data_IF_034415154673
#
_entry.id   IF_034415154673
#
_cell.length_a   1.000
_cell.length_b   1.000
_cell.length_c   1.000
_cell.angle_alpha   90.00
_cell.angle_beta   90.00
_cell.angle_gamma   90.00
#
_symmetry.space_group_name_H-M   'P 1'
#
loop_
_entity.id
_entity.type
_entity.pdbx_description
1 polymer ?
#
# COMPACT_ATOMS: atom_id res chain seq x y z
N UNK A 1 21.60 1.90 12.67
CA UNK A 1 22.01 1.63 11.42
C UNK A 1 21.10 1.28 10.34
N UNK A 2 21.17 1.87 9.09
CA UNK A 2 20.42 1.32 8.22
C UNK A 2 20.79 0.17 7.40
N UNK A 3 20.09 -0.51 6.63
CA UNK A 3 20.16 -1.76 6.17
C UNK A 3 20.69 -1.43 4.69
N UNK A 4 20.24 -0.34 4.23
CA UNK A 4 20.08 -0.02 2.19
C UNK A 4 20.39 1.65 2.84
N UNK A 5 21.26 2.77 2.19
CA UNK A 5 21.29 3.46 1.63
C UNK A 5 20.37 3.72 0.34
N UNK A 6 19.42 3.27 0.06
CA UNK A 6 18.89 3.47 -1.43
C UNK A 6 17.37 3.30 -1.36
N UNK A 7 16.21 3.72 -1.91
CA UNK A 7 14.92 3.62 -1.76
C UNK A 7 14.63 1.95 -2.00
N UNK A 8 13.43 1.15 -1.43
CA UNK A 8 13.78 0.10 -1.80
C UNK A 8 11.78 -0.35 -2.41
N UNK A 9 11.64 0.63 -2.22
CA UNK A 9 9.82 0.81 -2.73
C UNK A 9 9.78 1.90 -3.73
N UNK A 10 7.85 2.15 -4.68
CA UNK A 10 8.18 3.14 -5.45
C UNK A 10 6.81 2.84 -4.97
N UNK A 11 5.96 3.82 -5.03
CA UNK A 11 4.56 4.32 -4.85
C UNK A 11 4.14 4.78 -6.47
N UNK A 12 4.08 4.27 -7.24
CA UNK A 12 3.43 5.08 -8.60
C UNK A 12 2.35 5.01 -8.86
N UNK A 13 1.60 6.39 -8.45
CA UNK A 13 0.73 7.05 -8.81
C UNK A 13 0.45 6.64 -10.17
N UNK A 14 -0.78 6.32 -11.05
CA UNK A 14 -1.21 6.15 -12.54
C UNK A 14 -2.08 7.27 -12.46
N UNK A 15 -2.81 7.49 -11.72
CA UNK A 15 -3.77 8.51 -11.89
C UNK A 15 -4.48 8.62 -10.31
N UNK A 16 -5.36 9.95 -10.30
CA UNK A 16 -5.78 10.17 -9.01
C UNK A 16 -7.42 9.97 -8.86
N UNK A 17 -7.67 9.39 -10.23
CA UNK A 17 -9.07 9.24 -10.44
C UNK A 17 -9.34 8.31 -10.15
N UNK A 18 -10.66 8.20 -8.79
CA UNK A 18 -11.41 6.54 -8.61
C UNK A 18 -12.82 6.53 -9.00
N UNK A 19 -13.58 5.48 -9.44
CA UNK A 19 -14.56 4.82 -9.57
C UNK A 19 -15.08 4.53 -8.12
N UNK A 20 -14.76 4.60 -7.23
CA UNK A 20 -15.07 4.79 -5.78
C UNK A 20 -15.21 6.23 -5.02
N UNK A 21 -15.91 6.73 -3.91
CA UNK A 21 -15.09 7.35 -3.06
C UNK A 21 -15.91 6.91 -1.55
N UNK A 22 -14.42 6.44 -1.38
CA UNK A 22 -14.41 6.18 0.05
C UNK A 22 -14.56 7.28 0.83
N UNK A 23 -14.96 7.22 2.14
CA UNK A 23 -15.69 7.90 2.95
C UNK A 23 -14.03 8.47 3.93
N UNK A 24 -13.30 7.36 4.08
CA UNK A 24 -11.64 7.81 4.50
C UNK A 24 -10.52 7.61 3.65
N UNK A 25 -10.81 8.22 2.60
CA UNK A 25 -10.05 8.59 1.31
C UNK A 25 -10.42 10.12 0.62
N UNK A 26 -9.34 10.72 0.39
CA UNK A 26 -9.35 12.04 -0.18
C UNK A 26 -9.10 11.69 -1.73
N UNK A 27 -8.49 10.87 -2.17
CA UNK A 27 -7.83 11.09 -3.55
C UNK A 27 -8.25 11.11 -4.52
N UNK A 28 -9.91 10.84 -4.57
CA UNK A 28 -10.59 10.85 -5.50
C UNK A 28 -11.23 12.32 -6.30
N UNK A 29 -11.53 13.09 -5.27
CA UNK A 29 -11.32 15.13 -5.01
C UNK A 29 -10.76 14.91 -6.11
N UNK A 30 -9.33 14.72 -5.90
CA UNK A 30 -8.11 15.06 -7.03
C UNK A 30 -8.31 15.41 -8.35
N UNK A 31 -8.16 16.43 -9.29
CA UNK A 31 -8.22 16.65 -10.75
C UNK A 31 -6.95 15.46 -11.03
N UNK A 32 -6.91 15.28 -11.65
CA UNK A 32 -5.48 13.78 -12.06
C UNK A 32 -5.53 13.35 -14.03
N UNK A 33 -4.54 13.87 -14.36
CA UNK A 33 -4.16 13.27 -15.65
C UNK A 33 -3.99 11.41 -15.51
N UNK A 34 -4.06 10.91 -16.59
CA UNK A 34 -2.88 9.78 -16.34
C UNK A 34 -1.74 9.51 -16.89
N UNK A 35 -0.90 8.67 -16.22
CA UNK A 35 0.77 8.88 -16.84
C UNK A 35 0.15 8.67 -18.15
N UNK A 36 1.87 8.72 -19.10
CA UNK A 36 1.82 8.35 -20.32
C UNK A 36 2.89 7.15 -20.12
N UNK A 37 2.96 6.35 -21.09
CA UNK A 37 3.56 5.09 -21.59
C UNK A 37 5.26 5.57 -21.32
N UNK A 38 5.26 6.71 -21.87
CA UNK A 38 7.49 7.01 -22.00
C UNK A 38 7.47 7.43 -20.43
N UNK A 39 6.80 8.06 -20.07
CA UNK A 39 7.30 8.19 -18.33
C UNK A 39 7.63 7.00 -17.55
N UNK A 40 6.11 6.38 -17.79
CA UNK A 40 6.63 4.88 -16.94
C UNK A 40 8.14 4.04 -17.22
N UNK A 41 8.22 4.36 -18.44
CA UNK A 41 9.26 3.24 -18.98
C UNK A 41 10.41 3.91 -18.47
N UNK A 42 10.92 5.69 -18.98
CA UNK A 42 11.81 6.01 -18.31
C UNK A 42 12.09 6.16 -16.70
N UNK A 43 10.93 6.31 -16.01
CA UNK A 43 10.75 6.27 -14.78
C UNK A 43 11.22 4.73 -14.31
N UNK A 44 10.35 3.91 -14.51
CA UNK A 44 11.37 2.25 -14.46
C UNK A 44 12.68 1.81 -14.69
N UNK A 45 12.98 2.62 -15.72
CA UNK A 45 14.87 2.58 -15.88
C UNK A 45 15.28 3.14 -15.04
N UNK A 46 15.13 4.60 -14.11
CA UNK A 46 15.86 5.27 -13.14
C UNK A 46 15.53 4.49 -12.19
N UNK A 47 14.48 3.85 -11.51
CA UNK A 47 14.16 3.27 -10.47
C UNK A 47 15.35 1.84 -10.37
N UNK A 48 14.96 1.46 -11.64
CA UNK A 48 16.24 0.02 -11.06
C UNK A 48 17.51 0.48 -11.04
N UNK A 49 17.98 1.70 -11.75
CA UNK A 49 19.36 1.95 -11.03
C UNK A 49 19.41 2.51 -9.49
N UNK A 50 18.50 2.95 -9.21
CA UNK A 50 18.30 3.80 -7.85
C UNK A 50 18.59 2.49 -6.89
N UNK A 51 18.47 1.02 -7.29
CA UNK A 51 18.05 -0.20 -6.51
C UNK A 51 16.63 -0.25 -5.78
N UNK A 52 15.76 0.28 -6.26
CA UNK A 52 14.21 -0.41 -6.08
C UNK A 52 13.78 -1.27 -6.64
N UNK A 53 13.55 -2.19 -5.50
CA UNK A 53 12.71 -3.39 -5.83
C UNK A 53 11.60 -4.18 -5.61
N UNK A 54 10.58 -2.73 -5.22
CA UNK A 54 9.00 -3.19 -5.33
C UNK A 54 8.70 -1.64 -6.24
N UNK A 55 7.77 -2.01 -6.79
CA UNK A 55 6.93 -1.24 -7.88
C UNK A 55 5.40 -1.72 -7.04
N UNK A 56 4.70 -0.86 -6.96
CA UNK A 56 3.37 -0.89 -6.43
C UNK A 56 2.58 0.46 -7.49
N UNK A 57 1.96 -0.13 -8.41
CA UNK A 57 1.26 0.57 -9.05
C UNK A 57 -0.23 0.81 -8.42
N UNK A 58 -0.30 2.19 -8.06
CA UNK A 58 -1.24 2.33 -7.58
C UNK A 58 -2.25 3.73 -7.53
N UNK A 59 -2.81 4.54 -7.04
CA UNK A 59 -3.40 5.63 -7.39
C UNK A 59 -5.09 6.46 -6.79
N UNK A 60 -6.04 6.40 -7.13
CA UNK A 60 -7.27 6.20 -6.69
C UNK A 60 -7.55 5.04 -7.55
N UNK A 61 -8.07 4.08 -8.76
CA UNK A 61 -8.41 3.32 -8.99
C UNK A 61 -6.70 2.58 -10.38
N UNK A 62 -6.01 1.92 -10.14
CA UNK A 62 -5.07 2.00 -10.78
C UNK A 62 -5.47 0.99 -12.07
N UNK A 63 -6.85 0.40 -12.18
CA UNK A 63 -7.25 -0.51 -13.14
C UNK A 63 -8.38 0.84 -14.19
N UNK A 64 -8.26 1.92 -13.83
CA UNK A 64 -8.63 2.60 -14.68
C UNK A 64 -7.43 3.46 -15.79
N UNK A 65 -6.25 3.01 -15.71
CA UNK A 65 -5.47 3.25 -16.70
C UNK A 65 -5.40 2.01 -17.53
N UNK A 66 -5.99 2.52 -18.77
CA UNK A 66 -5.70 1.37 -19.77
C UNK A 66 -4.86 0.00 -19.78
N UNK A 67 -3.62 1.02 -20.48
CA UNK A 67 -1.92 0.52 -20.25
C UNK A 67 -1.76 -0.07 -18.65
N UNK A 68 -2.63 -0.38 -17.76
CA UNK A 68 -1.74 -0.74 -16.92
C UNK A 68 -0.61 -2.51 -16.83
N UNK A 69 -1.79 -3.54 -18.12
CA UNK A 69 -0.75 -4.31 -18.21
C UNK A 69 0.49 -4.27 -18.96
N UNK A 70 0.51 -3.05 -19.54
CA UNK A 70 1.83 -2.94 -20.23
C UNK A 70 2.62 -2.21 -19.41
N UNK A 71 2.41 -1.63 -18.43
CA UNK A 71 3.11 -1.04 -17.26
C UNK A 71 4.06 -1.97 -16.22
N UNK A 72 2.86 -3.05 -16.79
CA UNK A 72 3.74 -4.11 -15.26
C UNK A 72 4.39 -5.06 -15.94
N UNK A 73 3.98 -5.62 -17.37
CA UNK A 73 5.10 -6.11 -18.13
C UNK A 73 6.56 -5.58 -18.39
N UNK A 74 6.27 -3.84 -18.34
CA UNK A 74 7.48 -3.37 -18.61
C UNK A 74 8.26 -3.32 -17.24
N UNK A 75 7.80 -3.59 -16.02
CA UNK A 75 8.41 -3.65 -14.46
C UNK A 75 8.75 -4.97 -14.17
N UNK A 76 8.02 -6.29 -14.47
CA UNK A 76 8.33 -7.41 -15.04
C UNK A 76 9.79 -7.87 -15.39
N UNK A 77 9.82 -6.97 -16.49
CA UNK A 77 11.06 -7.30 -17.46
C UNK A 77 12.30 -6.38 -17.43
N UNK A 78 11.82 -5.48 -16.42
CA UNK A 78 13.22 -4.78 -15.68
C UNK A 78 13.62 -5.99 -14.40
N UNK A 79 12.80 -6.73 -13.85
CA UNK A 79 13.12 -7.56 -12.70
C UNK A 79 12.24 -7.15 -11.13
N UNK A 80 11.22 -5.76 -11.54
CA UNK A 80 10.64 -5.32 -10.43
C UNK A 80 9.75 -6.44 -9.78
N UNK A 81 9.63 -6.86 -8.59
CA UNK A 81 8.29 -7.38 -7.89
C UNK A 81 7.37 -6.18 -7.71
N UNK A 82 5.81 -6.64 -8.24
CA UNK A 82 5.15 -6.04 -8.65
C UNK A 82 4.26 -5.94 -7.85
N UNK A 83 3.45 -4.54 -7.15
CA UNK A 83 2.07 -5.02 -6.36
C UNK A 83 0.75 -3.99 -6.79
N UNK A 84 -0.25 -4.22 -6.78
CA UNK A 84 -1.82 -3.83 -7.36
C UNK A 84 -2.80 -4.25 -6.28
N UNK A 85 -3.42 -2.77 -6.06
CA UNK A 85 -4.31 -2.80 -5.02
C UNK A 85 -5.79 -1.96 -6.14
N UNK A 86 -6.41 -2.86 -5.63
CA UNK A 86 -7.94 -2.65 -6.61
C UNK A 86 -9.19 -2.83 -5.75
N UNK A 87 -10.17 -2.04 -6.05
CA UNK A 87 -11.16 -2.18 -5.23
C UNK A 87 -12.52 -2.97 -6.39
N UNK A 88 -11.98 -3.56 -7.19
CA UNK A 88 -12.69 -4.94 -7.51
C UNK A 88 -13.27 -4.45 -8.90
N UNK A 89 -14.01 -3.48 -8.70
CA UNK A 89 -15.03 -2.86 -9.58
C UNK A 89 -14.59 -2.96 -11.32
N UNK A 90 -13.29 -2.95 -11.66
CA UNK A 90 -12.83 -3.34 -13.25
C UNK A 90 -12.53 -4.66 -13.43
N UNK A 91 -11.99 -5.08 -12.11
CA UNK A 91 -11.09 -6.61 -12.31
C UNK A 91 -11.69 -7.43 -13.18
N UNK A 92 -13.23 -7.68 -13.05
CA UNK A 92 -13.92 -8.62 -13.77
C UNK A 92 -14.04 -8.26 -15.32
N UNK A 93 -13.59 -7.07 -15.80
CA UNK A 93 -13.29 -7.15 -17.26
C UNK A 93 -11.86 -6.73 -17.64
N UNK A 94 -10.47 -6.47 -16.87
CA UNK A 94 -9.67 -5.77 -16.81
C UNK A 94 -8.22 -7.26 -16.52
N UNK A 95 -8.83 -8.08 -15.22
CA UNK A 95 -8.45 -8.52 -14.48
C UNK A 95 -7.38 -9.60 -15.15
N UNK A 96 -7.57 -10.33 -16.39
CA UNK A 96 -7.33 -11.26 -17.16
C UNK A 96 -6.00 -10.74 -17.64
N UNK A 97 -6.09 -9.10 -18.44
CA UNK A 97 -4.46 -8.61 -18.67
C UNK A 97 -3.41 -8.52 -17.69
N UNK A 98 -3.65 -8.81 -16.19
CA UNK A 98 -2.85 -8.61 -15.20
C UNK A 98 -2.47 -10.16 -15.08
N UNK A 99 -3.06 -11.37 -15.08
CA UNK A 99 -2.38 -12.12 -15.31
C UNK A 99 -1.11 -12.61 -15.72
N UNK A 100 -0.47 -13.50 -14.09
CA UNK A 100 1.22 -13.44 -14.37
C UNK A 100 1.81 -12.07 -13.98
N UNK A 101 1.45 -11.17 -13.75
CA UNK A 101 2.10 -10.10 -14.08
C UNK A 101 2.15 -9.24 -12.77
N UNK A 102 1.22 -9.64 -11.66
CA UNK A 102 0.81 -9.18 -9.94
C UNK A 102 1.56 -9.98 -9.50
N UNK A 103 3.18 -9.70 -8.49
CA UNK A 103 2.73 -10.74 -7.53
C UNK A 103 2.65 -10.23 -6.48
N UNK A 104 2.16 -9.47 -6.11
CA UNK A 104 1.23 -9.57 -4.68
C UNK A 104 -0.11 -8.23 -5.09
N UNK A 105 -1.25 -8.93 -5.28
CA UNK A 105 -2.89 -8.94 -6.03
C UNK A 105 -2.83 -8.54 -4.39
N UNK A 106 -4.14 -6.96 -4.54
CA UNK A 106 -4.43 -6.91 -3.27
C UNK A 106 -5.99 -6.66 -3.69
N UNK A 107 -7.27 -7.18 -3.06
CA UNK A 107 -8.55 -6.92 -2.70
C UNK A 107 -9.13 -6.13 -1.79
N UNK A 108 -9.58 -4.99 -2.07
CA UNK A 108 -9.94 -4.08 -0.85
C UNK A 108 -11.05 -4.71 -0.46
N UNK A 109 -11.22 -4.92 0.96
CA UNK A 109 -12.73 -5.14 1.81
C UNK A 109 -12.67 -4.14 2.88
N UNK A 110 -14.04 -3.56 3.55
CA UNK A 110 -14.29 -2.53 4.07
C UNK A 110 -14.75 -4.02 5.40
N UNK A 111 -15.79 -4.41 4.99
CA UNK A 111 -16.39 -5.30 5.68
C UNK A 111 -16.87 -6.43 5.11
N UNK A 112 -17.46 -7.62 5.93
CA UNK A 112 -18.20 -8.82 5.35
C UNK A 112 -19.81 -8.68 4.97
N UNK A 113 -20.13 -8.05 5.65
CA UNK A 113 -21.81 -6.96 5.07
C UNK A 113 -21.51 -6.56 3.51
N UNK A 114 -22.35 -6.56 2.58
CA UNK A 114 -22.48 -6.18 1.38
C UNK A 114 -22.38 -4.89 1.54
N UNK A 115 -23.82 -4.75 2.25
CA UNK A 115 -24.44 -3.17 2.62
C UNK A 115 -23.44 -2.27 2.84
N UNK A 116 -22.97 -2.74 4.40
CA UNK A 116 -21.61 -1.77 5.09
C UNK A 116 -20.74 -1.66 4.24
N UNK A 117 -20.20 -2.30 3.07
CA UNK A 117 -18.83 -2.62 2.35
C UNK A 117 -19.01 -1.60 1.44
N UNK A 118 -20.27 -1.55 0.81
CA UNK A 118 -21.50 -0.83 -0.45
C UNK A 118 -21.36 0.45 0.01
N UNK A 119 -21.77 0.77 1.34
CA UNK A 119 -21.65 2.02 1.72
C UNK A 119 -20.59 2.89 2.30
N UNK A 120 -19.31 2.46 2.82
CA UNK A 120 -18.27 2.71 3.06
C UNK A 120 -17.62 3.07 2.31
N UNK A 121 -17.23 2.43 0.76
CA UNK A 121 -17.27 2.82 -0.61
C UNK A 121 -18.12 3.88 -1.48
N UNK A 122 -19.33 4.03 -1.18
CA UNK A 122 -19.80 4.91 -1.75
C UNK A 122 -20.40 4.18 -3.17
N UNK A 123 -20.40 2.91 -3.05
CA UNK A 123 -20.62 2.37 -4.42
C UNK A 123 -20.96 0.87 -4.51
N UNK A 124 -21.85 0.68 -5.54
CA UNK A 124 -21.89 -0.93 -4.96
C UNK A 124 -20.57 -2.00 -5.58
N UNK A 125 -19.61 -2.51 -4.84
CA UNK A 125 -18.82 -3.09 -5.51
C UNK A 125 -18.54 -4.50 -4.68
N UNK A 126 -19.12 -5.27 -3.72
CA UNK A 126 -19.25 -6.04 -3.04
C UNK A 126 -19.42 -7.74 -3.83
N UNK A 127 -19.91 -7.04 -4.53
CA UNK A 127 -20.20 -8.45 -5.50
C UNK A 127 -18.96 -8.73 -7.03
N UNK A 128 -18.79 -7.36 -7.36
CA UNK A 128 -17.17 -7.36 -7.98
C UNK A 128 -16.23 -7.85 -7.62
N UNK A 129 -16.35 -7.41 -6.05
CA UNK A 129 -14.95 -8.42 -4.95
C UNK A 129 -15.34 -9.70 -4.94
N UNK A 130 -16.37 -10.38 -5.03
CA UNK A 130 -16.66 -11.79 -4.95
C UNK A 130 -16.70 -12.63 -6.25
N UNK A 131 -16.83 -12.06 -7.22
CA UNK A 131 -16.49 -12.36 -8.63
C UNK A 131 -14.87 -12.62 -9.13
N UNK A 132 -14.32 -10.96 -8.74
CA UNK A 132 -12.95 -10.96 -8.83
C UNK A 132 -12.05 -12.00 -8.16
N UNK A 133 -12.63 -12.33 -7.13
CA UNK A 133 -11.71 -13.85 -6.42
C UNK A 133 -11.94 -14.76 -7.15
N UNK A 134 -13.18 -15.31 -7.38
CA UNK A 134 -13.83 -16.35 -8.41
C UNK A 134 -12.86 -16.64 -9.82
N UNK A 135 -12.99 -15.51 -10.26
CA UNK A 135 -12.07 -15.27 -11.51
C UNK A 135 -10.46 -15.63 -11.42
N UNK A 136 -10.02 -14.22 -10.50
CA UNK A 136 -8.35 -14.68 -10.23
C UNK A 136 -8.24 -15.88 -9.68
N UNK A 137 -8.66 -16.63 -9.24
CA UNK A 137 -8.48 -18.09 -8.63
C UNK A 137 -8.63 -18.88 -9.80
N UNK A 138 -9.39 -18.92 -10.73
CA UNK A 138 -9.87 -19.90 -11.88
C UNK A 138 -8.86 -19.41 -13.16
N UNK A 139 -8.09 -17.74 -13.05
CA UNK A 139 -6.80 -18.39 -13.68
C UNK A 139 -5.59 -18.59 -12.97
N UNK A 140 -6.11 -19.04 -11.89
CA UNK A 140 -4.44 -19.66 -10.95
C UNK A 140 -3.81 -18.25 -10.26
N UNK A 141 -4.76 -17.07 -10.14
CA UNK A 141 -3.80 -15.49 -9.18
C UNK A 141 -4.75 -16.15 -7.76
N UNK A 142 -3.64 -15.55 -7.09
CA UNK A 142 -4.39 -15.79 -5.61
C UNK A 142 -4.09 -13.97 -4.46
N UNK A 143 -5.50 -13.31 -4.78
CA UNK A 143 -5.39 -12.44 -4.38
C UNK A 143 -5.23 -12.26 -2.66
N UNK A 144 -4.51 -11.45 -2.28
CA UNK A 144 -4.74 -10.91 -0.77
C UNK A 144 -6.02 -10.07 -0.94
N UNK A 145 -6.49 -10.57 0.59
CA UNK A 145 -7.68 -9.66 0.99
C UNK A 145 -7.34 -8.37 1.83
N UNK A 146 -7.31 -7.57 1.45
CA UNK A 146 -6.78 -5.81 2.06
C UNK A 146 -7.96 -5.09 2.98
N UNK A 147 -8.11 -5.87 3.85
CA UNK A 147 -9.67 -5.66 5.18
C UNK A 147 -8.89 -4.24 5.77
N UNK A 148 -9.80 -2.99 5.78
CA UNK A 148 -9.59 -1.98 6.11
C UNK A 148 -9.99 -2.04 7.55
N UNK A 149 -9.34 -2.37 8.72
CA UNK A 149 -9.47 -2.20 10.12
C UNK A 149 -10.05 -0.65 10.51
N UNK A 150 -11.52 -0.58 11.18
CA UNK A 150 -11.74 0.54 11.54
C UNK A 150 -12.54 0.28 12.82
N UNK A 151 -12.75 0.95 13.96
CA UNK A 151 -13.12 0.93 15.01
C UNK A 151 -15.06 0.19 14.97
N UNK A 152 -15.68 0.07 13.48
CA UNK A 152 -16.91 -0.27 13.73
C UNK A 152 -17.57 -1.47 13.06
N UNK A 153 -15.91 -2.19 12.50
CA UNK A 153 -15.70 -3.31 11.77
C UNK A 153 -14.74 -4.56 12.54
N UNK A 154 -13.91 -4.46 13.28
CA UNK A 154 -13.04 -5.10 14.14
C UNK A 154 -13.77 -6.32 14.50
N UNK A 155 -15.22 -6.20 15.35
CA UNK A 155 -15.75 -7.30 15.83
C UNK A 155 -16.57 -8.43 14.37
N UNK A 156 -15.93 -7.57 13.20
CA UNK A 156 -15.93 -8.62 11.92
C UNK A 156 -14.88 -9.36 11.57
N UNK A 157 -14.18 -9.35 12.40
CA UNK A 157 -12.73 -10.43 12.22
C UNK A 157 -13.03 -11.47 12.07
N UNK A 158 -13.90 -12.81 12.82
CA UNK A 158 -13.81 -13.85 13.17
C UNK A 158 -14.99 -14.44 11.72
N UNK A 159 -15.76 -13.78 11.32
CA UNK A 159 -16.72 -14.37 9.77
C UNK A 159 -15.63 -13.48 8.97
N UNK A 160 -14.57 -12.38 8.89
CA UNK A 160 -13.48 -12.25 7.67
C UNK A 160 -12.96 -13.62 7.65
N UNK A 161 -12.51 -13.42 8.81
CA UNK A 161 -11.82 -14.87 8.44
C UNK A 161 -12.46 -16.82 8.04
N UNK A 162 -13.34 -16.69 8.82
CA UNK A 162 -14.53 -18.20 8.30
C UNK A 162 -14.31 -18.07 7.33
N UNK A 163 -15.20 -17.11 6.36
CA UNK A 163 -15.08 -16.66 4.80
C UNK A 163 -13.84 -16.68 3.68
N UNK A 164 -13.17 -15.67 4.24
CA UNK A 164 -11.93 -15.72 3.26
C UNK A 164 -10.98 -16.64 3.33
N UNK A 165 -10.86 -16.97 4.64
CA UNK A 165 -9.25 -17.53 4.93
C UNK A 165 -9.63 -19.38 5.22
N UNK A 166 -10.59 -20.11 6.05
CA UNK A 166 -11.34 -20.86 6.00
C UNK A 166 -11.87 -21.68 5.07
N UNK A 167 -12.64 -20.88 3.73
CA UNK A 167 -13.38 -21.25 3.06
C UNK A 167 -13.03 -20.96 1.39
N UNK A 168 -12.43 -20.13 1.27
CA UNK A 168 -11.69 -19.60 -0.03
C UNK A 168 -10.53 -19.80 -0.46
N UNK A 169 -9.68 -20.32 0.90
CA UNK A 169 -8.29 -20.30 0.99
C UNK A 169 -7.27 -19.12 0.80
N UNK A 170 -7.47 -17.79 0.92
CA UNK A 170 -6.90 -16.53 0.70
C UNK A 170 -6.19 -16.00 2.05
N UNK A 171 -5.15 -15.47 1.93
CA UNK A 171 -4.43 -14.59 2.41
C UNK A 171 -5.36 -13.20 3.16
N UNK A 172 -5.39 -12.80 4.52
CA UNK A 172 -6.15 -11.70 4.29
C UNK A 172 -5.05 -10.68 5.53
N UNK A 173 -5.13 -9.43 5.00
CA UNK A 173 -3.87 -8.34 5.58
C UNK A 173 -5.17 -7.71 6.41
N UNK A 174 -5.06 -7.78 7.69
CA UNK A 174 -5.17 -6.10 9.17
C UNK A 174 -4.92 -5.24 8.23
N UNK A 175 -5.06 -4.65 8.05
CA UNK A 175 -4.71 -2.68 7.39
C UNK A 175 -5.50 -1.84 8.12
N UNK A 176 -4.84 -1.57 9.87
CA UNK A 176 -5.30 -0.71 10.49
C UNK A 176 -5.67 0.71 9.82
N UNK A 177 -6.98 1.00 9.81
CA UNK A 177 -7.20 2.73 9.21
C UNK A 177 -6.18 3.72 9.53
N UNK A 178 -5.82 4.87 9.06
CA UNK A 178 -4.85 5.99 9.82
C UNK A 178 -5.64 7.45 9.87
N UNK A 179 -5.07 8.10 10.28
CA UNK A 179 -5.96 9.28 9.98
C UNK A 179 -4.78 10.27 9.57
N UNK A 180 -5.27 11.18 8.69
CA UNK A 180 -4.77 12.03 7.67
C UNK A 180 -5.83 13.10 7.35
N UNK A 181 -4.76 14.71 7.66
CA UNK A 181 -6.03 15.60 7.24
C UNK A 181 -7.35 15.71 7.83
N UNK A 182 -7.18 15.56 9.05
CA UNK A 182 -8.76 15.49 9.77
C UNK A 182 -9.61 13.89 8.72
N UNK A 183 -8.99 13.03 8.59
CA UNK A 183 -9.83 11.77 7.23
C UNK A 183 -9.26 10.46 8.38
N UNK A 184 -10.40 9.79 8.88
CA UNK A 184 -9.82 8.63 9.35
C UNK A 184 -10.24 8.63 10.72
N UNK A 185 -10.43 7.20 11.50
CA UNK A 185 -10.25 7.08 13.09
C UNK A 185 -9.65 6.81 13.21
N UNK A 186 -9.52 6.68 14.91
CA UNK A 186 -7.87 5.75 15.35
C UNK A 186 -8.35 4.24 16.20
N UNK A 187 -8.09 3.63 16.36
CA UNK A 187 -8.33 1.95 17.01
C UNK A 187 -7.83 2.58 18.26
N UNK A 188 -9.03 2.55 19.58
CA UNK A 188 -9.09 1.74 21.03
C UNK A 188 -7.80 1.06 21.28
N UNK A 189 -7.10 0.70 22.39
CA UNK A 189 -5.98 0.36 22.50
C UNK A 189 -6.62 -1.04 22.41
N UNK A 190 -7.61 -1.69 23.00
CA UNK A 190 -8.48 -2.74 22.51
C UNK A 190 -8.40 -3.23 21.67
N UNK A 191 -8.85 -2.19 20.24
CA UNK A 191 -9.01 -2.93 19.42
C UNK A 191 -7.78 -3.18 18.85
N UNK A 192 -6.46 -2.60 18.97
CA UNK A 192 -5.17 -2.85 18.58
C UNK A 192 -4.81 -4.54 19.27
N UNK A 193 -5.34 -5.01 20.39
CA UNK A 193 -4.82 -5.67 21.31
C UNK A 193 -5.87 -7.32 20.64
N UNK A 194 -6.75 -6.75 20.20
CA UNK A 194 -7.55 -8.18 19.45
C UNK A 194 -7.13 -8.24 18.02
N UNK A 195 -6.40 -6.88 17.17
CA UNK A 195 -5.71 -7.22 16.22
C UNK A 195 -4.84 -8.33 16.04
N UNK A 196 -3.62 -7.78 17.41
CA UNK A 196 -2.58 -8.55 17.62
C UNK A 196 -3.07 -10.08 18.11
N UNK A 197 -4.16 -10.55 18.67
CA UNK A 197 -4.03 -11.70 18.64
C UNK A 197 -4.81 -12.66 17.66
N UNK A 198 -5.57 -12.22 16.17
CA UNK A 198 -5.69 -12.54 15.16
C UNK A 198 -4.79 -12.37 14.17
N UNK A 199 -3.98 -11.44 14.60
CA UNK A 199 -2.13 -11.70 13.54
C UNK A 199 -1.64 -12.68 13.86
N UNK A 200 -1.96 -13.63 14.97
CA UNK A 200 -1.01 -15.21 15.26
C UNK A 200 -2.15 -16.01 14.29
N UNK A 201 -3.11 -16.20 13.60
CA UNK A 201 -3.78 -16.75 13.02
C UNK A 201 -3.03 -17.19 12.00
N UNK A 202 -2.88 -18.27 11.61
CA UNK A 202 -2.43 -18.81 10.06
C UNK A 202 -3.75 -18.00 9.19
N UNK A 203 -2.61 -17.54 7.49
CA UNK A 203 -3.60 -16.72 7.16
C UNK A 203 -3.90 -15.78 7.07
N UNK A 204 -3.56 -14.86 8.49
CA UNK A 204 -3.66 -13.51 8.39
C UNK A 204 -2.34 -12.92 8.80
N UNK A 205 -1.92 -12.07 7.69
CA UNK A 205 -1.23 -10.87 7.87
C UNK A 205 -1.62 -9.72 8.82
N UNK A 206 -0.70 -9.08 9.67
CA UNK A 206 -0.42 -8.00 10.59
C UNK A 206 0.73 -7.62 11.03
N UNK A 207 1.03 -6.65 11.17
CA UNK A 207 2.41 -6.08 11.31
C UNK A 207 2.73 -6.10 12.40
N UNK A 208 3.11 -7.00 13.37
CA UNK A 208 2.95 -6.45 14.88
C UNK A 208 3.76 -5.13 15.18
N UNK A 209 5.01 -5.12 14.77
CA UNK A 209 5.60 -3.66 14.82
C UNK A 209 4.80 -2.86 14.89
N UNK A 210 3.97 -2.60 13.79
CA UNK A 210 3.64 -1.66 13.31
C UNK A 210 2.15 -1.14 14.45
N UNK A 211 1.68 -2.20 14.65
CA UNK A 211 0.90 -2.01 16.14
C UNK A 211 1.49 -1.93 17.23
N UNK A 212 2.63 -2.43 17.88
CA UNK A 212 3.68 -1.57 18.35
C UNK A 212 3.77 -0.71 18.35
N UNK A 213 4.39 -0.06 17.51
CA UNK A 213 4.10 1.45 17.25
C UNK A 213 3.29 2.46 17.73
N UNK A 214 1.99 2.16 17.04
CA UNK A 214 0.84 2.78 17.34
C UNK A 214 0.10 2.79 18.80
N UNK A 215 0.46 1.69 19.77
CA UNK A 215 0.48 2.07 20.78
C UNK A 215 1.24 2.77 21.88
N UNK A 216 2.40 3.02 20.97
CA UNK A 216 3.64 3.92 21.49
C UNK A 216 3.46 5.27 21.06
N UNK A 217 2.00 5.54 20.57
CA UNK A 217 1.67 6.93 19.89
C UNK A 217 2.20 7.49 19.02
N UNK A 218 2.91 6.33 17.93
CA UNK A 218 2.98 6.83 16.69
C UNK A 218 4.56 7.09 16.55
N UNK A 219 5.14 7.68 15.52
CA UNK A 219 6.43 8.55 14.97
C UNK A 219 6.29 9.54 16.32
N UNK A 220 7.70 10.15 16.22
CA UNK A 220 7.82 10.74 17.12
C UNK A 220 9.49 11.31 16.03
N UNK A 221 8.88 13.13 16.39
CA UNK A 221 9.77 14.14 15.58
C UNK A 221 11.21 14.03 16.28
N UNK A 222 11.49 13.87 17.23
CA UNK A 222 13.11 14.04 17.84
C UNK A 222 13.99 12.26 17.48
N UNK A 223 13.19 11.36 17.43
CA UNK A 223 13.55 9.88 17.35
C UNK A 223 12.73 9.46 16.24
N UNK A 224 13.03 9.40 14.84
CA UNK A 224 11.59 9.27 14.23
C UNK A 224 11.80 7.68 13.27
N UNK A 225 11.04 6.77 13.54
CA UNK A 225 11.28 5.42 12.73
C UNK A 225 10.71 5.71 11.50
N UNK A 226 9.98 6.84 11.30
CA UNK A 226 9.92 6.81 9.71
C UNK A 226 11.10 7.29 9.03
N UNK A 227 11.14 6.95 7.38
CA UNK A 227 11.94 7.03 6.39
C UNK A 227 11.47 7.28 5.36
N UNK A 228 10.31 8.12 4.91
CA UNK A 228 9.86 7.79 4.19
C UNK A 228 10.27 8.17 2.54
N UNK A 229 11.07 9.42 2.47
CA UNK A 229 11.92 9.67 1.56
C UNK A 229 13.10 8.61 1.04
N UNK A 230 13.75 8.11 2.39
CA UNK A 230 15.05 7.14 2.04
C UNK A 230 14.58 5.98 1.89
N UNK A 231 13.30 5.31 1.97
CA UNK A 231 12.85 3.87 1.67
C UNK A 231 11.71 3.82 -0.02
N UNK A 232 11.19 4.88 -0.05
CA UNK A 232 10.15 4.82 -0.78
C UNK A 232 9.72 6.27 -2.26
N UNK A 233 10.25 5.73 -2.92
CA UNK A 233 10.00 7.03 -4.43
C UNK A 233 8.33 7.49 -4.56
N UNK A 234 7.97 7.94 -4.17
CA UNK A 234 6.61 8.40 -4.63
C UNK A 234 6.56 9.40 -6.14
N UNK A 235 5.91 8.29 -7.11
CA UNK A 235 6.08 9.09 -8.32
C UNK A 235 4.06 10.05 -8.92
N UNK A 236 4.33 10.57 -8.95
CA UNK A 236 2.57 11.56 -9.22
C UNK A 236 2.00 11.17 -10.45
N UNK A 237 0.97 11.01 -11.18
CA UNK A 237 0.39 11.16 -12.05
C UNK A 237 0.70 12.19 -13.29
N UNK A 238 1.18 13.53 -12.80
CA UNK A 238 1.79 15.07 -13.33
C UNK A 238 3.32 14.56 -13.87
N UNK A 239 3.66 13.26 -12.98
CA UNK A 239 5.19 12.53 -13.46
C UNK A 239 5.82 13.80 -12.36
N UNK A 240 5.71 13.59 -11.32
CA UNK A 240 6.59 14.91 -10.00
C UNK A 240 7.17 13.65 -8.81
N UNK A 241 7.91 13.76 -8.89
CA UNK A 241 8.53 13.30 -7.24
C UNK A 241 7.94 13.97 -6.00
N UNK A 242 7.05 13.24 -5.54
CA UNK A 242 6.41 13.32 -4.18
C UNK A 242 7.56 13.33 -3.20
N UNK A 243 8.05 14.30 -1.97
CA UNK A 243 8.93 14.18 -1.06
C UNK A 243 8.40 14.76 0.11
N UNK A 244 9.07 14.87 1.40
CA UNK A 244 9.42 13.72 2.03
C UNK A 244 7.83 12.36 1.90
N UNK A 245 6.90 12.79 1.96
CA UNK A 245 5.91 11.85 1.85
C UNK A 245 4.62 12.50 1.41
N UNK A 246 3.83 11.42 0.31
CA UNK A 246 2.33 11.71 -0.24
C UNK A 246 1.51 12.52 0.78
N UNK A 247 1.39 11.99 2.04
CA UNK A 247 0.53 12.42 2.93
C UNK A 247 0.44 13.98 3.56
N UNK A 248 1.55 13.56 4.41
CA UNK A 248 1.82 15.25 5.17
C UNK A 248 2.83 15.65 4.40
N UNK A 249 3.37 17.10 4.72
CA UNK A 249 4.36 18.22 4.32
C UNK A 249 4.82 17.58 2.89
N UNK A 250 3.92 17.20 1.81
CA UNK A 250 4.59 17.26 0.63
C UNK A 250 4.72 18.11 -0.17
N UNK A 251 6.29 18.23 -1.01
CA UNK A 251 6.60 18.82 -1.97
C UNK A 251 6.77 17.82 -3.29
N UNK A 252 6.88 19.19 -4.35
CA UNK A 252 6.49 17.81 -5.91
C UNK A 252 7.75 18.13 -6.69
N UNK A 253 8.15 17.25 -7.15
CA UNK A 253 9.40 18.05 -8.34
C UNK A 253 9.21 17.89 -9.38
N UNK A 254 9.37 18.37 -10.40
CA UNK A 254 9.30 17.54 -11.68
C UNK A 254 10.18 17.00 -12.21
N UNK A 255 10.18 15.73 -12.62
CA UNK A 255 10.87 14.94 -12.91
C UNK A 255 11.39 14.91 -14.08
N UNK A 256 11.36 15.08 -15.30
CA UNK A 256 11.34 15.71 -16.73
C UNK A 256 12.75 14.31 -16.94
N UNK A 257 11.93 13.14 -17.47
CA UNK A 257 12.94 12.24 -17.30
C UNK A 257 14.37 11.63 -17.26
N UNK A 258 14.38 12.47 -15.62
CA UNK A 258 15.99 12.73 -14.49
C UNK A 258 15.29 11.96 -13.24
N UNK A 259 14.44 11.21 -13.28
CA UNK A 259 14.33 11.03 -11.66
C UNK A 259 15.52 10.97 -10.94
N UNK A 260 16.60 9.93 -11.22
CA UNK A 260 17.58 9.68 -10.69
C UNK A 260 18.32 11.08 -10.38
N UNK A 261 18.77 12.08 -10.83
CA UNK A 261 19.08 13.14 -11.03
C UNK A 261 18.49 14.24 -9.95
N UNK A 262 17.37 14.07 -10.03
CA UNK A 262 16.04 15.10 -9.09
C UNK A 262 16.30 14.34 -7.78
N UNK A 263 16.10 12.69 -7.59
CA UNK A 263 16.20 12.59 -6.52
C UNK A 263 17.51 12.43 -5.87
N UNK A 264 18.15 12.24 -6.33
CA UNK A 264 20.17 12.61 -5.87
C UNK A 264 20.66 14.49 -5.75
N UNK A 265 19.30 15.13 -6.16
CA UNK A 265 19.34 16.96 -6.42
C UNK A 265 19.67 17.10 -4.61
N UNK A 266 20.63 18.75 -4.65
CA UNK A 266 20.73 19.23 -3.11
C UNK A 266 19.41 19.34 -2.42
N UNK A 267 18.46 19.58 -2.90
CA UNK A 267 16.51 19.93 -2.88
C UNK A 267 16.14 19.05 -2.47
N UNK A 268 15.88 17.54 -3.12
CA UNK A 268 15.50 16.51 -2.78
C UNK A 268 15.81 16.25 -1.68
N UNK A 269 17.34 16.09 -1.42
CA UNK A 269 18.26 15.41 -0.27
C UNK A 269 17.77 16.33 1.00
N UNK A 270 17.81 17.56 1.24
CA UNK A 270 17.33 18.56 2.14
C UNK A 270 15.94 18.19 2.81
N UNK A 271 14.92 18.30 1.55
CA UNK A 271 13.63 17.44 1.90
C UNK A 271 13.04 16.06 2.26
N UNK A 272 14.41 15.19 1.93
CA UNK A 272 14.41 13.78 2.62
C UNK A 272 15.14 13.90 3.72
N UNK A 273 16.01 14.77 4.28
CA UNK A 273 16.48 14.65 5.84
C UNK A 273 15.68 15.22 6.45
N UNK A 274 14.31 15.56 6.22
CA UNK A 274 13.42 16.55 7.21
C UNK A 274 12.10 15.04 7.33
N UNK A 275 12.80 13.47 6.86
CA UNK A 275 11.58 12.76 6.74
C UNK A 275 11.37 12.69 8.45
N UNK A 276 9.86 12.06 8.72
CA UNK A 276 9.25 12.19 10.36
C UNK A 276 9.89 12.84 11.20
N UNK A 277 10.52 14.41 10.61
CA UNK A 277 10.79 15.28 11.78
C UNK A 277 10.16 16.69 11.41
N UNK A 278 9.06 16.96 10.17
CA UNK A 278 8.27 17.90 10.17
C UNK A 278 6.99 18.33 11.78
N UNK A 279 6.43 19.01 12.10
CA UNK A 279 6.23 18.96 13.07
C UNK A 279 4.72 17.69 12.97
N UNK A 280 3.77 17.86 11.75
CA UNK A 280 3.17 17.16 11.22
C UNK A 280 3.05 15.63 11.51
N UNK A 281 4.27 15.33 11.29
CA UNK A 281 4.82 13.90 11.49
C UNK A 281 4.62 13.20 13.28
N UNK A 282 4.52 14.27 14.08
CA UNK A 282 4.64 14.04 15.29
C UNK A 282 3.32 12.77 15.27
N UNK A 283 3.55 12.02 16.33
CA UNK A 283 2.13 10.50 16.31
C UNK A 283 1.97 9.96 15.18
N UNK A 284 2.27 10.82 13.80
CA UNK A 284 2.07 9.62 12.67
C UNK A 284 1.69 8.20 12.90
N UNK A 285 1.21 7.40 12.06
CA UNK A 285 0.93 6.18 11.96
C UNK A 285 0.59 5.63 10.49
N UNK A 286 1.05 6.45 9.37
CA UNK A 286 1.06 6.04 8.31
C UNK A 286 1.59 4.74 7.52
N UNK A 287 1.10 3.38 7.58
CA UNK A 287 1.54 2.33 6.88
C UNK A 287 2.08 2.55 6.17
N UNK A 288 1.92 2.92 4.77
CA UNK A 288 2.37 3.03 3.56
C UNK A 288 4.33 3.05 3.92
N UNK A 289 4.62 4.22 5.10
CA UNK A 289 5.79 4.38 5.04
C UNK A 289 6.69 4.00 6.17
N UNK A 290 5.69 3.72 7.45
CA UNK A 290 6.27 3.44 8.50
C UNK A 290 6.33 1.48 8.39
N UNK A 291 6.19 0.60 7.66
CA UNK A 291 6.37 -0.87 7.35
C UNK A 291 7.73 -0.86 6.42
N UNK A 292 7.81 -0.26 5.25
CA UNK A 292 9.54 0.17 4.82
C UNK A 292 10.05 0.39 5.57
N UNK A 293 10.27 1.29 6.33
CA UNK A 293 11.20 1.87 7.48
C UNK A 293 11.76 0.96 8.40
N UNK A 294 10.23 -0.07 8.98
CA UNK A 294 11.16 -0.84 9.95
C UNK A 294 12.15 -2.21 9.51
N UNK A 295 11.84 -2.24 8.00
CA UNK A 295 12.12 -3.47 7.52
C UNK A 295 13.98 -2.81 7.01
N UNK A 296 14.10 -1.88 7.26
CA UNK A 296 15.28 -1.11 6.67
C UNK A 296 16.26 -0.06 7.57
N UNK A 297 16.10 -0.11 9.36
CA UNK A 297 16.43 0.49 10.12
C UNK A 297 16.42 -0.07 10.93
N UNK A 298 17.61 -0.80 11.77
CA UNK A 298 17.62 -1.71 12.92
C UNK A 298 17.25 -0.84 14.13
N UNK A 299 16.53 -0.97 14.82
CA UNK A 299 15.38 -0.12 15.67
C UNK A 299 14.66 -1.48 16.72
N UNK A 300 13.82 -1.08 17.42
CA UNK A 300 13.20 -1.60 18.54
C UNK A 300 12.02 -2.56 17.74
N UNK A 301 11.57 -2.39 16.53
CA UNK A 301 10.20 -2.68 15.32
C UNK A 301 11.46 -4.04 14.62
N UNK A 302 12.37 -3.73 14.27
CA UNK A 302 13.05 -4.44 13.38
C UNK A 302 12.69 -5.83 13.16
N UNK A 303 13.32 -6.43 14.56
CA UNK A 303 12.54 -7.88 14.47
C UNK A 303 11.63 -8.28 14.38
N UNK A 304 10.51 -7.40 15.56
CA UNK A 304 8.74 -7.86 15.23
C UNK A 304 8.36 -7.86 13.43
N UNK A 305 8.72 -6.88 12.55
CA UNK A 305 8.57 -6.39 11.29
C UNK A 305 9.27 -7.48 10.67
N UNK A 306 10.28 -8.10 10.70
CA UNK A 306 10.85 -8.88 10.11
C UNK A 306 10.23 -10.57 10.07
N UNK A 307 10.08 -10.39 11.36
CA UNK A 307 8.92 -11.74 11.97
C UNK A 307 7.80 -12.03 10.95
N UNK A 308 7.09 -11.09 11.36
CA UNK A 308 5.45 -10.67 10.12
C UNK A 308 5.67 -11.00 9.17
N UNK A 309 7.13 -10.31 8.35
CA UNK A 309 6.93 -10.36 7.10
C UNK A 309 7.67 -12.10 6.38
N UNK A 310 8.20 -12.57 7.50
CA UNK A 310 8.61 -13.86 7.03
C UNK A 310 7.51 -14.65 7.25
N UNK A 311 6.39 -14.40 8.30
CA UNK A 311 5.59 -15.61 8.45
C UNK A 311 4.27 -15.14 7.14
N UNK A 312 4.12 -13.80 6.80
CA UNK A 312 3.47 -13.77 5.32
C UNK A 312 3.93 -14.50 4.39
N UNK A 313 5.50 -14.14 4.48
CA UNK A 313 5.75 -14.92 2.93
C UNK A 313 5.97 -16.68 3.36
N UNK A 314 5.68 -17.24 4.30
CA UNK A 314 6.02 -18.55 4.41
C UNK A 314 4.29 -18.85 3.93
N UNK A 315 3.57 -18.37 4.61
CA UNK A 315 2.20 -18.69 4.66
C UNK A 315 1.51 -18.16 3.46
N UNK A 316 1.74 -17.29 2.28
CA UNK A 316 1.43 -17.30 1.02
C UNK A 316 1.73 -18.10 0.32
N UNK A 317 2.81 -19.12 0.68
CA UNK A 317 3.30 -20.45 -0.71
C UNK A 317 2.10 -21.29 0.32
N UNK A 318 1.72 -21.27 1.13
CA UNK A 318 0.96 -22.27 1.90
C UNK A 318 -1.02 -22.02 1.44
N UNK A 319 -1.35 -20.95 1.14
CA UNK A 319 -2.35 -20.44 0.71
C UNK A 319 -2.49 -19.77 -0.73
N UNK A 320 -1.20 -19.62 -1.15
CA UNK A 320 -1.03 -19.77 -2.87
C UNK A 320 -1.15 -21.14 -3.96
#
# INVERSE_FOLDING_TARGET
MRLFNHPVLCNYYLTYRCNAACGFCDIWEKPSPYVTRENVAENLAALKRMGVRVVDFTGGEPLLHRQIGDFLQLAKGKGFITTVTTNCLLYPKYGENLRGLVDMLHFSLDSVDREKHNASRRVDCYDHLLKSIDLAKGWGERPDILFTVKPDNVHEIPELYQKFVVEKGLMVILNPIFSYNEVGEELAEEELDTLLAWGKKPGIYLNDAFIALRKNGGNRTDDPVCLAGSTTVVISPENELILPCYHLGSQALPIEGRLEEVYQSAEAQEIIAQEGRLPECEGCVVNCYMEPSMSVKTNRYFFSSLRSTLKYSLEKWVYA
#
